data_IF_514135390264
#
_entry.id   IF_514135390264
#
_cell.length_a   1.000
_cell.length_b   1.000
_cell.length_c   1.000
_cell.angle_alpha   90.00
_cell.angle_beta   90.00
_cell.angle_gamma   90.00
#
_symmetry.space_group_name_H-M   'P 1'
#
loop_
_entity.id
_entity.type
_entity.pdbx_description
1 polymer ?
#
# COMPACT_ATOMS: atom_id res chain seq x y z
N UNK A 1 -48.01 23.40 7.14
CA UNK A 1 -46.90 22.82 7.90
C UNK A 1 -45.36 22.92 7.11
N UNK A 2 -44.30 24.03 7.38
CA UNK A 2 -43.07 24.02 7.09
C UNK A 2 -42.31 23.32 8.27
N UNK A 3 -41.94 22.45 8.30
CA UNK A 3 -40.80 21.32 8.46
C UNK A 3 -39.21 21.68 8.46
N UNK A 4 -38.65 22.69 8.92
CA UNK A 4 -36.99 22.87 8.88
C UNK A 4 -36.47 22.31 9.63
N UNK A 5 -36.04 21.36 9.52
CA UNK A 5 -35.31 20.88 10.71
C UNK A 5 -33.55 20.99 10.18
N UNK A 6 -33.11 21.82 10.83
CA UNK A 6 -31.75 22.13 11.48
C UNK A 6 -30.97 21.41 10.53
N UNK A 7 -29.76 21.77 10.08
CA UNK A 7 -28.24 21.02 9.47
C UNK A 7 -28.05 20.31 10.66
N UNK A 8 -27.55 19.17 10.68
CA UNK A 8 -27.14 18.20 11.70
C UNK A 8 -26.19 17.15 11.21
N UNK A 9 -24.90 17.70 10.83
CA UNK A 9 -23.49 16.54 10.73
C UNK A 9 -23.55 15.31 10.01
N UNK A 10 -23.34 15.88 8.37
CA UNK A 10 -22.79 15.32 7.38
C UNK A 10 -21.28 14.34 7.38
N UNK A 11 -20.86 14.46 8.71
CA UNK A 11 -19.55 14.14 8.80
C UNK A 11 -19.23 12.45 9.37
N UNK A 12 -20.28 11.64 9.35
CA UNK A 12 -20.20 10.47 9.16
C UNK A 12 -20.37 9.30 8.37
N UNK A 13 -20.64 9.94 6.81
CA UNK A 13 -20.34 9.33 5.85
C UNK A 13 -19.29 8.66 5.24
N UNK A 14 -18.01 9.43 5.58
CA UNK A 14 -17.11 9.03 4.45
C UNK A 14 -16.38 7.63 5.16
N UNK A 15 -16.63 7.37 6.29
CA UNK A 15 -16.11 5.89 7.08
C UNK A 15 -17.13 5.01 6.66
N UNK A 16 -17.93 4.82 6.39
CA UNK A 16 -18.90 3.39 5.79
C UNK A 16 -18.68 3.13 4.46
N UNK A 17 -18.34 4.38 3.77
CA UNK A 17 -17.98 3.92 2.30
C UNK A 17 -16.28 2.71 1.88
N UNK A 18 -15.70 2.87 2.47
CA UNK A 18 -14.27 2.34 2.68
C UNK A 18 -14.58 0.58 3.11
N UNK A 19 -15.78 0.31 3.45
CA UNK A 19 -15.58 -1.12 4.39
C UNK A 19 -16.29 -1.94 2.61
N UNK A 20 -16.85 -1.50 1.60
CA UNK A 20 -17.23 -2.27 0.66
C UNK A 20 -16.67 -3.00 0.07
N UNK A 21 -15.38 -1.69 -0.37
CA UNK A 21 -14.17 -2.18 -1.35
C UNK A 21 -13.08 -3.34 -1.52
N UNK A 22 -13.39 -4.64 -0.69
CA UNK A 22 -12.71 -5.18 -0.72
C UNK A 22 -13.02 -6.68 -1.81
N UNK A 23 -14.28 -6.27 -1.95
CA UNK A 23 -14.65 -7.79 -2.47
C UNK A 23 -14.53 -7.01 -4.20
N UNK A 24 -14.84 -6.20 -4.63
CA UNK A 24 -14.84 -5.70 -5.95
C UNK A 24 -13.88 -5.38 -6.42
N UNK A 25 -12.26 -5.00 -5.31
CA UNK A 25 -10.99 -4.91 -6.10
C UNK A 25 -10.02 -6.31 -6.05
N UNK A 26 -10.73 -7.10 -5.29
CA UNK A 26 -10.32 -8.56 -5.63
C UNK A 26 -10.39 -9.05 -6.93
N UNK A 27 -12.05 -9.03 -7.22
CA UNK A 27 -12.93 -9.70 -8.40
C UNK A 27 -12.26 -8.73 -10.16
N UNK A 28 -11.50 -7.64 -9.77
CA UNK A 28 -11.05 -7.33 -10.33
C UNK A 28 -9.54 -7.34 -11.31
N UNK A 29 -8.59 -7.62 -9.68
CA UNK A 29 -7.38 -8.45 -10.12
C UNK A 29 -7.50 -9.62 -9.91
N UNK A 30 -8.58 -10.79 -10.37
CA UNK A 30 -8.45 -12.03 -10.57
C UNK A 30 -9.49 -12.33 -11.69
N UNK A 31 -10.21 -11.08 -12.33
CA UNK A 31 -11.10 -12.00 -13.28
C UNK A 31 -11.31 -10.57 -14.70
N UNK A 32 -10.63 -9.13 -14.58
CA UNK A 32 -10.62 -8.18 -15.09
C UNK A 32 -9.15 -8.16 -15.78
N UNK A 33 -8.92 -8.24 -17.07
CA UNK A 33 -7.86 -8.44 -17.74
C UNK A 33 -6.81 -7.17 -17.62
N UNK A 34 -7.26 -5.74 -16.98
CA UNK A 34 -6.30 -4.61 -16.59
C UNK A 34 -6.03 -5.21 -15.42
N UNK A 35 -7.09 -5.56 -14.58
CA UNK A 35 -6.59 -5.86 -13.13
C UNK A 35 -5.31 -7.03 -13.45
N UNK A 36 -5.47 -8.28 -13.63
CA UNK A 36 -4.72 -9.04 -14.00
C UNK A 36 -3.34 -8.68 -14.24
N UNK A 37 -2.76 -7.36 -15.37
CA UNK A 37 -1.76 -6.90 -15.95
C UNK A 37 -1.59 -5.80 -14.65
N UNK A 38 -2.20 -5.51 -13.54
CA UNK A 38 -1.76 -4.48 -12.61
C UNK A 38 -1.22 -5.45 -11.66
N UNK A 39 -1.34 -6.86 -11.47
CA UNK A 39 -1.26 -7.58 -10.69
C UNK A 39 0.50 -8.40 -11.04
N UNK A 40 0.12 -8.42 -12.24
CA UNK A 40 1.50 -9.00 -12.81
C UNK A 40 2.71 -7.54 -12.38
N UNK A 41 2.54 -6.13 -13.48
CA UNK A 41 3.38 -5.39 -13.00
C UNK A 41 4.00 -5.14 -11.42
N UNK A 42 3.07 -5.42 -9.99
CA UNK A 42 3.25 -5.55 -9.13
C UNK A 42 4.20 -6.66 -8.57
N UNK A 43 4.22 -7.73 -9.55
CA UNK A 43 5.17 -8.99 -9.24
C UNK A 43 6.64 -8.67 -9.47
N UNK A 44 6.39 -8.00 -11.15
CA UNK A 44 7.59 -6.90 -10.81
C UNK A 44 8.18 -6.04 -10.71
N UNK A 45 7.25 -4.99 -9.73
CA UNK A 45 7.80 -4.63 -8.80
C UNK A 45 8.47 -4.80 -7.57
N UNK A 46 7.89 -6.02 -7.08
CA UNK A 46 8.03 -6.88 -5.71
C UNK A 46 9.48 -7.39 -5.89
N UNK A 47 9.99 -7.65 -6.95
CA UNK A 47 11.48 -8.26 -7.40
C UNK A 47 12.42 -7.12 -7.48
N UNK A 48 11.99 -5.95 -8.01
CA UNK A 48 12.67 -5.06 -7.90
C UNK A 48 12.71 -4.64 -6.76
N UNK A 49 12.03 -4.12 -5.69
CA UNK A 49 12.01 -4.41 -4.49
C UNK A 49 12.89 -4.82 -3.58
N UNK A 50 12.72 -6.27 -3.76
CA UNK A 50 13.90 -7.45 -3.01
C UNK A 50 15.50 -7.05 -3.41
N UNK A 51 15.65 -7.31 -4.58
CA UNK A 51 16.66 -6.94 -5.38
C UNK A 51 17.30 -5.57 -4.67
N UNK A 52 16.34 -4.83 -4.73
CA UNK A 52 16.90 -3.13 -3.63
C UNK A 52 17.23 -3.27 -2.17
N UNK A 53 16.37 -4.13 -1.19
CA UNK A 53 16.25 -3.96 -0.33
C UNK A 53 17.74 -5.39 0.43
N UNK A 54 18.05 -6.14 -0.61
CA UNK A 54 18.83 -7.24 -0.23
C UNK A 54 20.23 -6.50 -0.90
N UNK A 55 20.51 -5.55 -2.02
CA UNK A 55 21.46 -4.55 -2.00
C UNK A 55 21.62 -3.43 -0.71
N UNK A 56 20.79 -2.75 -0.47
CA UNK A 56 20.17 -1.42 0.54
C UNK A 56 20.85 -2.76 2.07
N UNK A 57 20.68 -3.98 2.45
CA UNK A 57 20.37 -4.20 3.67
C UNK A 57 22.21 -4.96 3.55
N UNK A 58 22.90 -5.37 2.83
CA UNK A 58 24.16 -5.69 2.30
C UNK A 58 25.53 -4.20 2.45
N UNK A 59 24.71 -2.81 1.65
CA UNK A 59 25.50 -1.79 1.64
C UNK A 59 25.42 -1.54 3.60
N UNK A 60 24.34 -1.84 4.00
CA UNK A 60 24.34 -0.85 5.41
C UNK A 60 25.06 -1.40 5.94
N UNK A 61 25.35 -3.16 6.46
CA UNK A 61 25.75 -4.16 7.24
C UNK A 61 27.74 -4.28 6.89
N UNK A 62 27.74 -3.36 5.42
CA UNK A 62 29.11 -3.31 5.30
C UNK A 62 29.66 -1.77 6.14
N UNK A 63 29.13 -1.10 5.63
CA UNK A 63 29.56 0.84 6.54
C UNK A 63 29.54 0.39 8.29
N UNK A 64 28.14 -0.63 8.70
CA UNK A 64 28.00 -0.67 10.17
C UNK A 64 29.47 -1.59 10.43
N UNK A 65 29.66 -2.66 9.89
CA UNK A 65 30.94 -3.65 9.89
C UNK A 65 32.17 -2.33 10.13
N UNK A 66 32.64 -1.59 9.09
CA UNK A 66 33.51 -0.76 8.71
C UNK A 66 33.79 0.37 9.98
N UNK A 67 31.90 0.77 10.52
CA UNK A 67 31.92 1.61 11.92
C UNK A 67 32.21 1.45 12.94
N UNK A 68 32.15 0.12 13.02
CA UNK A 68 32.33 -1.00 14.60
C UNK A 68 34.25 -1.06 14.29
N UNK A 69 34.44 -1.38 13.39
CA UNK A 69 35.90 -1.75 13.25
C UNK A 69 36.82 -0.39 13.38
N UNK A 70 36.48 0.46 13.08
CA UNK A 70 37.36 2.00 13.13
C UNK A 70 37.18 2.19 14.94
N UNK A 71 36.31 2.10 15.67
CA UNK A 71 35.97 2.55 16.58
C UNK A 71 36.09 1.74 18.01
N UNK A 72 36.95 0.53 17.31
CA UNK A 72 38.22 -0.23 18.48
C UNK A 72 39.77 0.07 18.12
#
# INVERSE_FOLDING_TARGET
>A
FVVVTQADDGLTSTSRSVMKMPGEVKYFFERDQLGQKVAELLKELEEVFHLLGKKLRMAFKSHLRKLVAEGD
#
